data_IF_309146321038
#
_entry.id   IF_309146321038
#
_cell.length_a   1.000
_cell.length_b   1.000
_cell.length_c   1.000
_cell.angle_alpha   90.00
_cell.angle_beta   90.00
_cell.angle_gamma   90.00
#
_symmetry.space_group_name_H-M   'P 1'
#
loop_
_entity.id
_entity.type
_entity.pdbx_description
1 polymer ?
#
# COMPACT_ATOMS: atom_id res chain seq x y z
N UNK A 1 -6.66 -31.57 -21.47
CA UNK A 1 -6.43 -30.88 -19.86
C UNK A 1 -4.77 -30.12 -19.73
N UNK A 2 -3.65 -30.44 -20.75
CA UNK A 2 -2.72 -29.36 -21.05
C UNK A 2 -3.19 -27.77 -21.03
N UNK A 3 -3.50 -27.29 -21.77
CA UNK A 3 -4.56 -25.62 -22.02
C UNK A 3 -4.95 -25.27 -21.29
N UNK A 4 -5.86 -26.19 -20.12
CA UNK A 4 -6.43 -25.85 -19.10
C UNK A 4 -6.00 -25.26 -17.73
N UNK A 5 -4.85 -25.67 -18.36
CA UNK A 5 -3.35 -25.30 -16.49
C UNK A 5 -3.02 -24.64 -17.27
N UNK A 6 -2.43 -23.95 -18.31
CA UNK A 6 -1.69 -23.18 -18.60
C UNK A 6 -2.61 -21.74 -18.38
N UNK A 7 -3.41 -22.10 -18.75
CA UNK A 7 -5.03 -20.52 -18.90
C UNK A 7 -5.05 -20.61 -17.57
N UNK A 8 -4.88 -21.95 -16.28
CA UNK A 8 -5.00 -21.48 -14.76
C UNK A 8 -3.60 -20.48 -14.14
N UNK A 9 -2.64 -21.11 -14.81
CA UNK A 9 -1.21 -20.42 -14.16
C UNK A 9 -0.87 -18.58 -14.93
N UNK A 10 -1.40 -18.81 -15.91
CA UNK A 10 -1.70 -16.73 -16.61
C UNK A 10 -2.34 -16.56 -15.62
N UNK A 11 -3.79 -16.83 -15.19
CA UNK A 11 -4.42 -16.00 -14.47
C UNK A 11 -4.11 -15.79 -13.02
N UNK A 12 -3.63 -17.14 -12.54
CA UNK A 12 -2.73 -16.50 -11.10
C UNK A 12 -1.48 -15.91 -11.04
N UNK A 13 -1.08 -15.97 -12.27
CA UNK A 13 0.35 -14.55 -12.34
C UNK A 13 -0.13 -13.69 -12.40
N UNK A 14 -1.17 -13.21 -13.25
CA UNK A 14 -1.92 -11.85 -13.88
C UNK A 14 -2.56 -11.48 -12.24
N UNK A 15 -3.08 -12.15 -11.53
CA UNK A 15 -3.58 -12.09 -10.41
C UNK A 15 -2.33 -11.46 -9.29
N UNK A 16 -1.19 -12.29 -9.05
CA UNK A 16 -0.69 -11.76 -7.98
C UNK A 16 0.73 -10.87 -8.55
N UNK A 17 0.63 -10.34 -9.66
CA UNK A 17 1.22 -9.12 -10.30
C UNK A 17 0.32 -7.75 -9.65
N UNK A 18 -0.75 -7.95 -10.14
CA UNK A 18 -1.70 -6.89 -10.01
C UNK A 18 -1.90 -6.57 -8.40
N UNK A 19 -1.74 -7.51 -7.62
CA UNK A 19 -1.48 -7.57 -6.25
C UNK A 19 -0.32 -6.93 -5.53
N UNK A 20 0.99 -7.21 -5.99
CA UNK A 20 2.29 -6.60 -6.12
C UNK A 20 2.49 -5.45 -6.27
N UNK A 21 1.34 -5.27 -7.67
CA UNK A 21 1.37 -3.41 -8.14
C UNK A 21 1.00 -2.50 -6.92
N UNK A 22 -0.05 -2.99 -7.06
CA UNK A 22 -1.05 -2.51 -6.26
C UNK A 22 -0.49 -2.07 -4.29
N UNK A 23 0.32 -3.12 -4.09
CA UNK A 23 1.09 -2.68 -2.80
C UNK A 23 2.13 -2.12 -2.98
N UNK A 24 2.83 -2.21 -4.11
CA UNK A 24 4.27 -1.24 -4.27
C UNK A 24 3.51 -0.06 -4.91
N UNK A 25 2.59 0.25 -5.35
CA UNK A 25 1.92 1.87 -5.35
C UNK A 25 1.36 2.50 -3.87
N UNK A 26 0.59 1.47 -3.27
CA UNK A 26 0.75 1.90 -1.53
C UNK A 26 1.94 2.63 -1.07
N UNK A 27 2.86 1.47 -0.78
CA UNK A 27 4.04 2.22 -0.43
C UNK A 27 4.48 2.83 -0.49
N UNK A 28 4.66 3.13 -2.26
CA UNK A 28 5.27 4.65 -2.65
C UNK A 28 4.93 5.52 -2.15
N UNK A 29 3.47 5.75 -2.71
CA UNK A 29 2.58 7.41 -2.14
C UNK A 29 2.62 7.19 -0.82
N UNK A 30 2.70 6.16 0.57
CA UNK A 30 2.93 6.90 1.64
C UNK A 30 4.27 7.64 2.00
N UNK A 31 5.52 7.17 1.18
CA UNK A 31 6.72 7.38 1.43
C UNK A 31 6.59 8.79 0.73
N UNK A 32 6.21 8.85 -0.42
CA UNK A 32 5.98 10.45 -0.89
C UNK A 32 5.58 11.41 -0.30
N UNK A 33 4.15 10.87 0.68
CA UNK A 33 3.59 12.00 1.22
C UNK A 33 4.22 12.41 2.95
N UNK A 34 5.19 11.60 3.04
CA UNK A 34 6.71 11.59 3.91
C UNK A 34 7.22 12.89 3.20
N UNK A 35 7.88 12.43 2.44
CA UNK A 35 8.73 13.41 1.92
C UNK A 35 7.81 14.73 1.48
N UNK A 36 7.07 14.74 0.94
CA UNK A 36 6.12 16.30 0.58
C UNK A 36 5.54 17.14 1.49
N UNK A 37 5.53 16.29 2.83
CA UNK A 37 4.87 16.86 3.88
C UNK A 37 6.04 17.27 5.43
N UNK A 38 7.08 16.78 4.88
CA UNK A 38 8.42 16.78 6.12
C UNK A 38 8.06 15.62 7.47
N UNK A 39 6.90 14.74 6.98
CA UNK A 39 6.78 14.34 8.00
C UNK A 39 6.98 13.06 8.61
N UNK A 40 7.32 11.76 9.17
CA UNK A 40 7.64 10.74 9.48
C UNK A 40 6.41 9.79 9.47
N UNK A 41 6.63 8.68 7.72
CA UNK A 41 5.07 8.11 7.58
C UNK A 41 5.71 6.37 7.56
N UNK A 42 5.23 5.70 7.62
CA UNK A 42 5.39 3.99 7.49
C UNK A 42 4.20 3.47 7.20
N UNK A 43 4.59 2.78 6.07
CA UNK A 43 3.38 1.71 5.54
C UNK A 43 2.98 0.67 6.56
N UNK A 44 2.03 0.47 6.85
CA UNK A 44 1.31 -0.78 7.43
C UNK A 44 0.71 -1.80 6.81
N UNK A 45 0.79 -2.86 5.82
CA UNK A 45 -0.48 -3.83 5.34
C UNK A 45 -2.06 -3.74 5.94
N UNK A 46 -2.52 -3.99 5.38
CA UNK A 46 -3.99 -3.50 6.10
C UNK A 46 -4.83 -1.93 6.38
N UNK A 47 -3.41 -1.80 7.37
CA UNK A 47 -3.77 -0.20 7.61
C UNK A 47 -3.70 1.10 6.58
N UNK A 48 -2.60 0.84 5.85
CA UNK A 48 -2.10 2.05 4.96
C UNK A 48 -1.53 2.95 5.42
N UNK A 49 -1.01 3.68 4.81
CA UNK A 49 -0.06 5.01 5.28
C UNK A 49 -0.46 5.05 6.87
N UNK A 50 0.96 5.09 7.74
CA UNK A 50 0.46 5.79 8.83
C UNK A 50 1.54 7.07 8.85
N UNK A 51 1.54 7.74 9.88
CA UNK A 51 2.02 8.87 10.07
C UNK A 51 2.48 9.40 11.57
N UNK A 52 3.74 9.69 11.98
CA UNK A 52 3.92 10.00 12.76
C UNK A 52 3.62 11.45 13.42
N UNK A 53 2.86 11.31 14.57
CA UNK A 53 2.03 12.67 15.30
C UNK A 53 2.43 12.38 17.02
N UNK A 54 3.23 13.14 17.21
CA UNK A 54 3.61 13.38 18.77
C UNK A 54 4.46 11.70 19.05
N UNK A 55 3.86 11.07 19.70
CA UNK A 55 4.67 9.69 20.71
C UNK A 55 3.50 8.47 19.66
N UNK A 56 2.98 8.63 18.94
CA UNK A 56 1.53 7.66 17.93
C UNK A 56 2.01 7.67 17.14
N UNK A 57 1.21 6.45 16.14
CA UNK A 57 1.44 6.36 15.27
C UNK A 57 -0.41 6.62 14.19
N UNK A 58 -0.56 7.55 13.41
CA UNK A 58 -1.80 7.95 13.22
C UNK A 58 -2.22 7.69 11.81
N UNK A 59 -3.34 6.56 11.06
CA UNK A 59 -3.27 6.63 10.07
C UNK A 59 -3.73 7.94 9.22
N UNK A 60 -2.97 7.83 8.02
CA UNK A 60 -3.24 9.48 6.93
C UNK A 60 -4.76 9.90 7.10
N UNK A 61 -5.71 9.05 7.16
CA UNK A 61 -7.08 8.95 6.76
C UNK A 61 -7.54 9.88 8.17
N UNK A 62 -6.92 9.89 9.11
CA UNK A 62 -7.60 10.11 10.51
C UNK A 62 -6.72 11.49 11.01
N UNK A 63 -5.88 12.17 10.15
CA UNK A 63 -4.98 13.29 10.30
C UNK A 63 -6.17 14.12 9.48
N UNK A 64 -6.64 14.12 8.64
CA UNK A 64 -7.72 14.82 8.29
C UNK A 64 -8.79 15.47 8.94
N UNK A 65 -9.01 14.82 10.35
CA UNK A 65 -10.44 15.52 10.98
C UNK A 65 -9.77 16.06 12.52
N UNK A 66 -8.44 16.28 11.96
CA UNK A 66 -7.86 17.43 13.35
C UNK A 66 -7.66 18.65 12.56
N UNK A 67 -8.43 19.04 12.24
CA UNK A 67 -8.17 20.86 11.75
C UNK A 67 -9.39 21.84 12.54
#
# INVERSE_FOLDING_TARGET
MRKKRIGLVAVAGIGLLVVAVSAAFNWSSCAWYGYQTERQTRFAPYVGCMVKTGTAWVPRSELRTQQ
#
